data_IF_246393693996
#
_entry.id   IF_246393693996
#
_cell.length_a   1.000
_cell.length_b   1.000
_cell.length_c   1.000
_cell.angle_alpha   90.00
_cell.angle_beta   90.00
_cell.angle_gamma   90.00
#
_symmetry.space_group_name_H-M   'P 1'
#
loop_
_entity.id
_entity.type
_entity.pdbx_description
1 polymer ?
#
# COMPACT_ATOMS: atom_id res chain seq x y z
N UNK A 1 18.88 24.75 -38.98
CA UNK A 1 20.17 23.52 -38.33
C UNK A 1 19.53 22.27 -37.62
N UNK A 2 19.50 21.30 -38.74
CA UNK A 2 20.38 20.34 -39.57
C UNK A 2 21.64 19.86 -38.25
N UNK A 3 21.29 18.17 -38.34
CA UNK A 3 22.06 16.87 -38.16
C UNK A 3 23.12 16.86 -36.96
N UNK A 4 23.78 16.12 -36.60
CA UNK A 4 23.76 14.58 -36.71
C UNK A 4 23.54 13.82 -35.65
N UNK A 5 22.78 12.28 -35.96
CA UNK A 5 22.97 11.12 -36.64
C UNK A 5 24.59 10.61 -36.19
N UNK A 6 24.19 8.81 -35.81
CA UNK A 6 25.40 7.98 -35.32
C UNK A 6 25.56 8.26 -34.10
N UNK A 7 25.52 6.92 -33.43
CA UNK A 7 25.87 5.48 -33.51
C UNK A 7 24.68 4.58 -32.60
N UNK A 8 24.10 3.61 -32.38
CA UNK A 8 24.26 2.30 -33.00
C UNK A 8 25.22 1.60 -32.24
N UNK A 9 24.94 0.64 -30.77
CA UNK A 9 26.02 -0.19 -30.24
C UNK A 9 24.87 -1.76 -30.41
N UNK A 10 24.68 -2.26 -31.22
CA UNK A 10 24.22 -3.49 -30.71
C UNK A 10 25.13 -4.40 -30.65
N UNK A 11 24.73 -5.13 -29.47
CA UNK A 11 25.86 -6.43 -28.75
C UNK A 11 24.84 -6.68 -27.23
N UNK A 12 24.96 -7.85 -26.57
CA UNK A 12 24.89 -8.88 -27.14
C UNK A 12 24.02 -9.69 -26.10
N UNK A 13 23.31 -10.80 -26.66
CA UNK A 13 22.77 -11.95 -26.35
C UNK A 13 23.37 -12.35 -24.29
N UNK A 14 22.76 -12.89 -23.82
CA UNK A 14 22.48 -14.00 -23.08
C UNK A 14 20.93 -14.56 -22.89
N UNK A 15 20.91 -15.71 -23.84
CA UNK A 15 19.81 -16.14 -23.45
C UNK A 15 19.94 -17.63 -22.29
N UNK A 16 19.42 -17.03 -21.17
CA UNK A 16 19.31 -18.34 -19.69
C UNK A 16 18.11 -19.14 -20.05
N UNK A 17 18.87 -20.34 -20.89
CA UNK A 17 17.76 -21.50 -21.07
C UNK A 17 17.73 -22.37 -19.57
N UNK A 18 16.94 -23.11 -19.59
CA UNK A 18 16.45 -24.51 -18.94
C UNK A 18 16.69 -24.20 -17.05
N UNK A 19 15.59 -24.61 -16.21
CA UNK A 19 15.63 -25.09 -15.20
C UNK A 19 14.30 -25.75 -14.88
N UNK A 20 13.74 -26.69 -15.39
CA UNK A 20 12.70 -27.42 -15.30
C UNK A 20 12.56 -28.35 -14.18
N UNK A 21 12.80 -28.16 -13.08
CA UNK A 21 12.90 -29.61 -11.77
C UNK A 21 11.79 -29.64 -11.61
N UNK A 22 11.23 -31.12 -12.76
CA UNK A 22 10.03 -32.20 -13.13
C UNK A 22 10.41 -33.17 -11.35
N UNK A 23 9.54 -32.50 -10.31
CA UNK A 23 9.55 -33.53 -9.17
C UNK A 23 8.62 -35.02 -9.37
N UNK A 24 9.64 -36.03 -9.46
CA UNK A 24 9.03 -36.77 -9.27
C UNK A 24 7.67 -37.42 -8.43
N UNK A 25 6.92 -37.93 -9.48
CA UNK A 25 5.72 -38.81 -8.48
C UNK A 25 6.42 -39.72 -7.81
N UNK A 26 6.59 -39.74 -6.02
CA UNK A 26 7.11 -40.26 -5.06
C UNK A 26 5.71 -41.58 -5.09
N UNK A 27 6.35 -42.90 -5.39
CA UNK A 27 5.11 -44.12 -5.26
C UNK A 27 4.61 -43.87 -4.07
N UNK A 28 3.17 -43.99 -4.07
CA UNK A 28 2.34 -44.29 -3.26
C UNK A 28 2.56 -45.88 -2.22
N UNK A 29 2.48 -45.39 -0.77
CA UNK A 29 2.59 -46.76 -0.05
C UNK A 29 1.52 -47.93 -0.36
N UNK A 30 1.74 -48.56 0.37
CA UNK A 30 0.71 -50.10 0.07
C UNK A 30 -0.59 -49.61 1.34
N UNK A 31 -1.31 -49.88 1.01
CA UNK A 31 -2.38 -49.81 2.02
C UNK A 31 -2.53 -50.82 3.08
N UNK A 32 -2.63 -49.69 4.55
CA UNK A 32 -1.97 -50.43 6.04
C UNK A 32 -3.81 -51.61 5.83
N UNK A 33 -3.48 -52.23 6.84
CA UNK A 33 -4.25 -53.48 7.41
C UNK A 33 -5.83 -52.74 8.43
N UNK A 34 -6.65 -53.02 8.44
CA UNK A 34 -7.50 -52.60 9.30
C UNK A 34 -6.97 -52.66 10.64
N UNK A 35 -7.16 -51.82 11.04
CA UNK A 35 -6.84 -51.98 12.90
C UNK A 35 -8.09 -52.28 13.55
N UNK A 36 -8.00 -52.84 14.61
CA UNK A 36 -9.31 -53.57 15.54
C UNK A 36 -10.04 -51.90 15.89
N UNK A 37 -11.73 -51.85 15.76
CA UNK A 37 -12.30 -51.19 16.36
C UNK A 37 -12.47 -50.55 17.80
N UNK A 38 -11.47 -49.46 18.24
CA UNK A 38 -11.89 -49.54 19.78
C UNK A 38 -13.34 -48.63 19.63
N UNK A 39 -13.76 -49.13 20.72
CA UNK A 39 -15.61 -48.33 20.99
C UNK A 39 -15.17 -46.77 21.34
N UNK A 40 -16.29 -46.34 20.57
CA UNK A 40 -16.16 -44.80 20.63
C UNK A 40 -16.62 -44.39 21.87
N UNK A 41 -15.53 -42.82 22.26
CA UNK A 41 -16.30 -42.71 23.84
C UNK A 41 -17.41 -41.73 23.91
N UNK A 42 -18.50 -42.00 24.38
CA UNK A 42 -19.73 -41.08 24.46
C UNK A 42 -19.18 -39.81 24.16
N UNK A 43 -19.94 -38.96 23.07
CA UNK A 43 -20.07 -37.69 22.95
C UNK A 43 -20.49 -36.81 24.12
N UNK A 44 -19.48 -35.46 24.79
CA UNK A 44 -19.77 -34.83 25.67
C UNK A 44 -21.10 -34.03 25.34
N UNK A 45 -21.20 -33.64 26.17
CA UNK A 45 -23.03 -33.11 26.86
C UNK A 45 -22.76 -31.63 25.88
N UNK A 46 -23.40 -31.07 24.75
CA UNK A 46 -23.31 -29.86 24.19
C UNK A 46 -23.22 -28.61 24.82
N UNK A 47 -22.43 -28.40 24.81
CA UNK A 47 -22.25 -26.63 25.22
C UNK A 47 -23.66 -25.65 24.82
N UNK A 48 -23.43 -25.24 25.75
CA UNK A 48 -24.65 -23.75 25.58
C UNK A 48 -24.46 -23.36 24.44
N UNK A 49 -25.57 -22.64 23.68
CA UNK A 49 -25.05 -22.22 22.35
C UNK A 49 -24.91 -21.03 22.87
N UNK A 50 -23.52 -20.42 22.10
CA UNK A 50 -22.80 -19.06 22.34
C UNK A 50 -24.09 -17.86 22.14
N UNK A 51 -24.21 -17.16 22.79
CA UNK A 51 -25.46 -15.90 22.64
C UNK A 51 -25.01 -15.47 21.33
N UNK A 52 -25.89 -14.44 20.83
CA UNK A 52 -25.48 -13.85 19.05
C UNK A 52 -24.39 -12.47 19.41
N UNK A 53 -23.80 -12.95 18.65
CA UNK A 53 -22.65 -12.23 18.70
C UNK A 53 -23.67 -10.74 18.29
N UNK A 54 -23.03 -9.60 19.03
CA UNK A 54 -23.68 -8.02 19.02
C UNK A 54 -23.03 -7.65 17.56
N UNK A 55 -23.92 -6.95 16.43
CA UNK A 55 -23.79 -6.64 15.34
C UNK A 55 -21.73 -5.43 15.27
N UNK A 56 -21.60 -6.03 14.56
CA UNK A 56 -19.68 -5.25 14.40
C UNK A 56 -20.64 -4.07 14.22
N UNK A 57 -20.35 -2.68 14.56
CA UNK A 57 -20.25 -1.51 14.42
C UNK A 57 -19.67 -1.22 13.08
N UNK A 58 -19.63 -0.80 12.36
CA UNK A 58 -19.05 -0.36 10.86
C UNK A 58 -18.40 0.68 11.14
N UNK A 59 -17.03 0.40 11.12
CA UNK A 59 -15.42 1.29 11.82
C UNK A 59 -16.22 2.01 10.47
N UNK A 60 -15.90 3.40 10.93
CA UNK A 60 -15.86 4.66 9.68
C UNK A 60 -14.31 4.80 9.16
N UNK A 61 -13.69 5.11 8.54
CA UNK A 61 -12.70 5.85 7.97
C UNK A 61 -12.67 7.05 7.88
N UNK A 62 -13.82 7.78 7.80
CA UNK A 62 -14.04 9.15 7.48
C UNK A 62 -13.24 9.96 8.30
N UNK A 63 -13.08 10.86 7.45
CA UNK A 63 -12.00 12.32 7.88
C UNK A 63 -10.86 12.96 7.71
N UNK A 64 -9.93 13.47 8.34
CA UNK A 64 -8.76 13.73 7.96
C UNK A 64 -7.68 13.00 8.68
N UNK A 65 -6.41 12.88 7.32
CA UNK A 65 -5.35 12.29 7.81
C UNK A 65 -3.90 12.60 7.92
N UNK A 66 -3.31 12.48 8.99
CA UNK A 66 -1.93 13.22 8.89
C UNK A 66 -1.23 12.10 9.20
N UNK A 67 0.34 12.56 8.76
CA UNK A 67 1.34 11.54 9.38
C UNK A 67 3.01 11.85 8.42
N UNK A 68 3.75 10.96 8.53
CA UNK A 68 5.09 11.35 8.16
C UNK A 68 5.66 10.04 7.27
N UNK A 69 5.97 10.49 6.41
CA UNK A 69 7.43 9.45 5.45
C UNK A 69 8.62 9.55 5.86
N UNK A 70 9.46 8.58 5.92
CA UNK A 70 10.51 8.40 6.25
C UNK A 70 11.49 9.52 7.19
N UNK A 71 11.90 10.23 6.29
CA UNK A 71 12.52 11.80 6.45
C UNK A 71 11.53 12.51 7.58
N UNK A 72 10.83 12.57 8.02
CA UNK A 72 9.84 13.30 8.52
C UNK A 72 9.00 14.37 7.72
N UNK A 73 9.16 13.47 6.52
CA UNK A 73 8.25 14.46 5.70
C UNK A 73 7.06 14.56 5.59
N UNK A 74 5.93 15.16 5.88
CA UNK A 74 4.33 15.22 6.20
C UNK A 74 3.88 14.79 5.35
N UNK A 75 2.41 14.06 5.73
CA UNK A 75 1.55 13.38 4.41
C UNK A 75 0.69 13.81 5.18
N UNK A 76 -0.07 14.06 4.51
CA UNK A 76 -2.04 14.03 4.48
C UNK A 76 -2.88 13.39 3.69
N UNK A 77 -4.06 13.10 3.53
CA UNK A 77 -5.27 13.12 2.96
C UNK A 77 -6.58 12.70 3.92
N UNK A 78 -7.30 13.04 2.84
CA UNK A 78 -8.83 13.11 3.51
C UNK A 78 -9.46 11.81 2.46
N UNK A 79 -10.33 11.21 3.61
CA UNK A 79 -11.15 9.75 3.75
C UNK A 79 -12.57 10.42 3.14
N UNK A 80 -13.62 10.48 2.21
CA UNK A 80 -14.52 10.41 2.33
C UNK A 80 -15.57 9.71 1.16
N UNK A 81 -17.01 8.99 1.80
CA UNK A 81 -17.24 8.00 1.24
C UNK A 81 -16.52 6.78 0.47
N UNK A 82 -15.76 6.23 1.35
CA UNK A 82 -15.11 4.98 1.09
C UNK A 82 -13.65 5.49 -0.17
N UNK A 83 -13.69 7.00 -0.12
CA UNK A 83 -12.54 7.17 -1.45
C UNK A 83 -11.79 8.31 -0.51
N UNK A 84 -10.47 7.98 -0.68
CA UNK A 84 -9.23 9.12 -0.78
C UNK A 84 -9.45 10.18 -1.54
N UNK A 85 -10.48 11.38 -0.89
CA UNK A 85 -10.55 12.59 -2.08
C UNK A 85 -9.49 13.55 -2.48
N UNK A 86 -8.50 13.41 -1.17
CA UNK A 86 -7.32 14.08 -1.31
C UNK A 86 -6.09 13.66 -0.90
N UNK A 87 -5.05 13.44 -1.64
CA UNK A 87 -3.60 12.90 -0.87
C UNK A 87 -2.93 14.26 -1.20
N UNK A 88 -1.64 14.53 0.05
CA UNK A 88 -0.70 15.88 -0.14
C UNK A 88 0.47 15.27 0.62
N UNK A 89 1.90 15.33 0.06
CA UNK A 89 3.12 15.14 1.28
C UNK A 89 4.45 15.85 0.37
N UNK A 90 4.94 15.84 1.53
CA UNK A 90 6.33 16.71 0.78
C UNK A 90 7.47 15.45 0.22
N UNK A 91 8.26 15.76 -0.83
CA UNK A 91 9.03 15.14 -0.56
C UNK A 91 10.91 15.31 -0.75
N UNK A 92 11.78 14.89 -0.07
CA UNK A 92 13.17 15.41 -0.73
C UNK A 92 14.43 13.98 -0.84
N UNK A 93 15.16 14.59 -1.59
CA UNK A 93 15.63 13.14 -1.97
C UNK A 93 17.44 13.97 -2.94
N UNK A 94 18.07 12.87 -2.61
CA UNK A 94 19.85 13.38 -3.63
C UNK A 94 20.48 12.09 -4.16
N UNK A 95 20.60 12.98 -5.46
CA UNK A 95 21.34 12.06 -6.53
C UNK A 95 22.58 12.44 -7.01
N UNK A 96 23.40 11.82 -6.38
CA UNK A 96 24.92 12.50 -6.43
C UNK A 96 25.38 13.84 -5.97
N UNK A 97 25.35 15.06 -6.96
CA UNK A 97 25.79 15.98 -6.05
C UNK A 97 24.34 16.57 -6.10
N UNK A 98 23.08 16.40 -6.85
CA UNK A 98 21.95 17.27 -6.81
C UNK A 98 20.75 17.14 -5.59
N UNK A 99 20.71 17.71 -5.22
CA UNK A 99 19.26 17.97 -4.35
C UNK A 99 17.97 17.91 -4.99
N UNK A 100 16.99 17.83 -4.29
CA UNK A 100 16.00 17.99 -4.89
C UNK A 100 14.97 17.95 -3.93
N UNK A 101 13.94 18.79 -3.67
CA UNK A 101 12.60 18.56 -2.76
C UNK A 101 11.25 19.27 -2.83
N UNK A 102 10.13 18.97 -3.05
CA UNK A 102 8.68 19.60 -3.73
C UNK A 102 7.72 19.01 -2.59
N UNK A 103 6.41 19.54 -3.17
CA UNK A 103 5.26 18.94 -2.75
C UNK A 103 4.63 18.63 -3.63
N UNK A 104 3.71 17.53 -3.28
CA UNK A 104 2.93 16.84 -4.16
C UNK A 104 1.11 16.99 -3.86
N UNK A 105 0.24 16.45 -4.81
CA UNK A 105 -0.58 16.20 -4.85
C UNK A 105 -1.80 15.32 -5.62
N UNK A 106 -2.18 14.56 -5.63
CA UNK A 106 -2.75 13.28 -5.93
C UNK A 106 -3.79 14.34 -7.03
N UNK A 107 -3.73 13.35 -8.28
CA UNK A 107 -4.33 13.78 -9.26
C UNK A 107 -5.81 13.61 -9.09
N UNK A 108 -6.79 13.14 -8.54
CA UNK A 108 -8.28 12.96 -7.85
C UNK A 108 -8.73 11.92 -6.71
N UNK A 109 -10.12 11.18 -6.98
CA UNK A 109 -10.01 11.04 -5.80
C UNK A 109 -9.54 8.65 -6.03
N UNK A 110 -9.20 8.21 -5.31
CA UNK A 110 -8.53 6.84 -5.08
C UNK A 110 -9.81 6.37 -4.50
N UNK A 111 -10.76 4.94 -5.00
CA UNK A 111 -11.35 4.38 -4.09
C UNK A 111 -11.11 3.12 -3.03
N UNK A 112 -11.72 3.15 -2.19
CA UNK A 112 -11.03 2.13 -0.76
C UNK A 112 -11.30 0.77 -1.26
N UNK A 113 -10.59 -0.52 -1.48
CA UNK A 113 -10.67 -1.45 -1.80
C UNK A 113 -10.35 -2.45 -0.41
N UNK A 114 -11.71 -2.89 0.36
CA UNK A 114 -11.42 -3.60 1.68
C UNK A 114 -10.59 -2.60 2.61
N UNK A 115 -9.36 -2.46 2.86
CA UNK A 115 -8.61 -1.66 3.87
C UNK A 115 -7.32 -0.82 3.06
N UNK A 116 -7.48 -1.02 1.58
CA UNK A 116 -6.46 -0.64 0.46
C UNK A 116 -6.80 0.15 -0.28
N UNK A 117 -5.85 1.30 -0.93
CA UNK A 117 -6.07 2.28 -1.20
C UNK A 117 -5.18 2.39 -2.24
N UNK A 118 -5.11 3.22 -3.52
CA UNK A 118 -3.91 3.41 -4.29
C UNK A 118 -4.29 5.01 -5.06
N UNK A 119 -2.99 5.82 -4.85
CA UNK A 119 -3.37 6.97 -5.48
C UNK A 119 -2.35 7.43 -6.33
N UNK A 120 -2.51 8.14 -7.48
CA UNK A 120 -1.49 8.77 -8.08
C UNK A 120 -1.92 10.24 -8.36
N UNK A 121 -0.48 10.89 -8.67
CA UNK A 121 -0.21 12.20 -8.95
C UNK A 121 1.09 12.56 -9.65
N UNK A 122 1.55 13.59 -10.02
CA UNK A 122 2.45 14.50 -10.70
C UNK A 122 2.54 15.81 -9.97
N UNK A 123 4.14 16.14 -9.38
CA UNK A 123 4.33 17.29 -9.46
C UNK A 123 4.15 18.24 -10.73
N UNK A 124 3.80 19.73 -10.27
CA UNK A 124 3.75 20.65 -11.20
C UNK A 124 4.57 21.18 -12.04
N UNK A 125 5.43 21.01 -11.44
CA UNK A 125 7.07 21.68 -11.86
C UNK A 125 8.20 20.86 -12.01
N UNK A 126 8.03 19.64 -11.76
CA UNK A 126 9.04 18.88 -12.56
C UNK A 126 7.58 17.25 -12.92
N UNK A 127 8.56 16.86 -14.23
CA UNK A 127 7.95 15.29 -14.77
C UNK A 127 7.99 14.14 -13.64
N UNK A 128 7.66 14.66 -12.37
CA UNK A 128 7.86 13.42 -11.40
C UNK A 128 6.56 13.15 -11.05
N UNK A 129 6.21 11.70 -11.42
CA UNK A 129 5.34 11.00 -10.92
C UNK A 129 4.81 10.62 -9.68
N UNK A 130 4.26 10.51 -8.84
CA UNK A 130 4.13 9.51 -7.58
C UNK A 130 3.47 8.30 -7.68
N UNK A 131 3.64 7.17 -7.18
CA UNK A 131 2.10 6.25 -6.76
C UNK A 131 2.14 6.06 -5.49
N UNK A 132 1.12 6.72 -4.38
CA UNK A 132 1.05 6.10 -3.12
C UNK A 132 0.14 5.16 -2.88
N UNK A 133 0.69 3.96 -2.15
CA UNK A 133 0.07 3.00 -1.57
C UNK A 133 -0.04 2.52 -0.25
N UNK A 134 -1.51 2.90 0.08
CA UNK A 134 -1.86 2.96 1.44
C UNK A 134 -2.68 1.61 1.93
N UNK A 135 -2.74 1.57 3.14
CA UNK A 135 -3.39 0.23 4.17
C UNK A 135 -3.71 0.83 5.16
N UNK A 136 -5.80 0.92 5.72
CA UNK A 136 -5.82 1.32 6.76
C UNK A 136 -5.42 -0.21 7.64
N UNK A 137 -4.85 0.02 8.77
CA UNK A 137 -4.73 -0.82 9.72
C UNK A 137 -5.57 -1.15 11.19
N UNK A 138 -5.94 0.08 11.48
CA UNK A 138 -6.93 0.39 12.00
C UNK A 138 -8.10 1.53 11.34
N UNK A 139 -8.89 2.09 12.57
CA UNK A 139 -9.80 2.70 12.17
C UNK A 139 -9.01 4.43 12.75
N UNK A 140 -7.76 4.56 13.02
CA UNK A 140 -7.37 5.69 13.52
C UNK A 140 -5.90 5.50 13.06
N UNK A 141 -5.21 4.07 12.77
CA UNK A 141 -4.14 4.21 11.64
C UNK A 141 -3.91 3.65 10.51
N UNK A 142 -2.95 4.00 9.91
CA UNK A 142 -2.62 3.48 8.31
C UNK A 142 -1.55 3.55 7.99
N UNK A 143 -0.72 2.72 6.98
CA UNK A 143 0.60 2.72 6.85
C UNK A 143 0.49 2.38 5.03
N UNK A 144 1.60 2.64 4.66
CA UNK A 144 1.77 2.61 3.27
C UNK A 144 3.30 2.86 2.69
N UNK A 145 3.23 2.38 1.11
CA UNK A 145 4.64 2.96 0.54
C UNK A 145 4.27 4.27 -0.55
N UNK A 146 5.64 5.37 -0.53
CA UNK A 146 5.23 6.19 -1.76
C UNK A 146 6.42 5.77 -2.60
N UNK A 147 5.79 5.47 -4.00
CA UNK A 147 7.14 5.36 -4.87
C UNK A 147 6.49 6.47 -5.64
N UNK A 148 8.43 7.14 -5.67
CA UNK A 148 8.54 8.33 -7.32
C UNK A 148 9.10 7.67 -8.50
N UNK A 149 8.59 8.17 -9.51
CA UNK A 149 9.29 8.33 -10.73
C UNK A 149 9.26 9.21 -11.97
N UNK A 150 10.53 9.56 -11.85
CA UNK A 150 10.46 10.51 -13.78
C UNK A 150 11.82 10.94 -13.35
N UNK A 151 12.43 12.09 -14.65
CA UNK A 151 13.30 12.62 -14.86
C UNK A 151 13.16 14.05 -14.72
N UNK A 152 14.33 14.57 -14.01
CA UNK A 152 14.65 15.92 -13.51
C UNK A 152 15.90 16.55 -14.89
N UNK A 153 15.52 17.37 -15.67
CA UNK A 153 16.70 17.95 -16.28
C UNK A 153 18.05 18.37 -15.15
N UNK A 154 18.12 18.48 -14.26
CA UNK A 154 18.83 18.69 -13.14
C UNK A 154 19.44 17.36 -13.10
N UNK A 155 19.09 16.29 -12.16
CA UNK A 155 18.99 15.64 -11.40
C UNK A 155 19.38 13.88 -12.20
N UNK A 156 18.48 14.38 -13.50
CA UNK A 156 18.64 12.77 -14.24
C UNK A 156 17.37 12.34 -14.04
N UNK A 157 17.76 10.76 -13.70
CA UNK A 157 16.51 9.77 -13.40
C UNK A 157 16.49 9.76 -11.96
N UNK A 158 14.99 9.90 -11.03
CA UNK A 158 14.80 9.81 -9.78
C UNK A 158 13.56 8.60 -9.49
N UNK A 159 14.17 7.72 -8.87
CA UNK A 159 13.61 6.71 -8.42
C UNK A 159 13.70 6.19 -7.20
N UNK A 160 12.62 6.87 -6.31
CA UNK A 160 12.49 7.05 -4.72
C UNK A 160 11.66 6.13 -4.09
N UNK A 161 11.63 5.37 -2.76
CA UNK A 161 10.60 5.06 -2.28
C UNK A 161 10.50 5.02 -0.78
N UNK A 162 9.55 5.57 -0.32
CA UNK A 162 9.38 5.55 1.23
C UNK A 162 8.34 4.56 1.27
N UNK A 163 8.15 4.22 2.94
CA UNK A 163 7.23 4.03 4.30
C UNK A 163 6.84 5.46 4.60
N UNK A 164 5.65 5.07 4.73
CA UNK A 164 4.71 6.33 5.80
C UNK A 164 3.76 5.47 6.79
N UNK A 165 3.78 6.26 7.25
CA UNK A 165 2.59 5.82 8.68
C UNK A 165 1.50 7.23 8.46
N UNK A 166 0.27 6.95 8.99
CA UNK A 166 -0.76 8.36 9.12
C UNK A 166 -1.72 7.67 10.49
N UNK A 167 -1.78 8.57 11.54
CA UNK A 167 -2.73 8.62 12.13
C UNK A 167 -4.21 9.99 11.81
N UNK A 168 -5.36 9.17 11.93
CA UNK A 168 -6.26 9.91 11.80
C UNK A 168 -6.68 11.05 12.77
N UNK A 169 -7.07 12.42 12.91
CA UNK A 169 -6.93 13.22 13.21
C UNK A 169 -8.25 13.57 14.34
N UNK A 170 -7.98 13.35 15.65
CA UNK A 170 -9.17 13.74 16.50
C UNK A 170 -10.64 14.57 15.58
N UNK A 171 -11.39 14.03 16.08
CA UNK A 171 -12.65 15.06 15.39
C UNK A 171 -12.18 16.38 16.33
N UNK A 172 -13.00 17.24 15.64
CA UNK A 172 -13.00 18.61 15.99
C UNK A 172 -13.71 18.68 17.55
N UNK A 173 -13.31 19.46 18.40
CA UNK A 173 -13.86 19.40 19.70
C UNK A 173 -15.24 20.21 18.89
N UNK A 174 -16.49 19.81 19.74
CA UNK A 174 -17.61 20.20 19.42
C UNK A 174 -18.05 21.29 20.11
N UNK A 175 -18.13 22.42 19.36
CA UNK A 175 -18.35 23.68 20.03
C UNK A 175 -19.56 23.44 20.77
N UNK A 176 -19.36 24.29 21.86
CA UNK A 176 -20.86 24.37 22.76
C UNK A 176 -21.78 25.03 22.15
N UNK A 177 -22.75 23.54 21.78
CA UNK A 177 -24.04 24.01 21.48
C UNK A 177 -24.51 25.25 22.22
N UNK A 178 -24.44 26.86 21.64
CA UNK A 178 -24.64 27.82 22.73
C UNK A 178 -26.02 27.34 23.15
N UNK A 179 -26.31 27.43 24.29
CA UNK A 179 -27.63 27.37 25.45
C UNK A 179 -28.32 28.37 25.33
N UNK A 180 -29.22 28.65 23.91
CA UNK A 180 -30.13 29.90 24.10
C UNK A 180 -31.48 29.36 24.79
#
# INVERSE_FOLDING_TARGET
MLRTLFHSFLALVALGTFGACSKKPEAAPPPAAPAPAVAQPAPPPAAPAAPPAAPAVAESFEGEWSGSSGEDLPISFSIQGNQVTSFSGSYSGRSGSCSFNGQISSSGPATITGKAFTTQGRSSREELEFTAQGTLTSPTEASGSLVWKGKSELCGVIDLKYQWTAKKAPPPPKEPEDLE
#
